data_IF_608206615126
#
_entry.id   IF_608206615126
#
_cell.length_a   1.000
_cell.length_b   1.000
_cell.length_c   1.000
_cell.angle_alpha   90.00
_cell.angle_beta   90.00
_cell.angle_gamma   90.00
#
_symmetry.space_group_name_H-M   'P 1'
#
loop_
_entity.id
_entity.type
_entity.pdbx_description
1 polymer ?
#
# COMPACT_ATOMS: atom_id res chain seq x y z
N UNK A 1 0.93 -54.31 10.02
CA UNK A 1 1.49 -53.49 10.26
C UNK A 1 0.60 -52.39 9.44
N UNK A 2 -0.83 -51.94 10.08
CA UNK A 2 -1.31 -50.53 9.48
C UNK A 2 -0.51 -49.46 8.47
N UNK A 3 -0.28 -49.28 7.33
CA UNK A 3 0.49 -48.25 7.09
C UNK A 3 -0.17 -47.25 7.26
N UNK A 4 0.25 -46.42 8.21
CA UNK A 4 0.07 -45.00 9.15
C UNK A 4 0.55 -43.73 7.63
N UNK A 5 1.33 -44.21 6.90
CA UNK A 5 2.00 -43.08 6.30
C UNK A 5 1.57 -42.99 5.07
N UNK A 6 0.21 -43.88 4.61
CA UNK A 6 -0.81 -43.78 3.82
C UNK A 6 -1.90 -42.66 3.82
N UNK A 7 -2.50 -42.80 5.09
CA UNK A 7 -3.63 -42.02 6.03
C UNK A 7 -2.76 -40.68 6.39
N UNK A 8 -1.56 -40.45 7.14
CA UNK A 8 -1.27 -38.98 7.50
C UNK A 8 -0.79 -38.39 6.23
N UNK A 9 -0.62 -38.70 4.67
CA UNK A 9 -0.56 -37.92 3.47
C UNK A 9 -1.98 -37.84 2.80
N UNK A 10 -3.06 -38.29 3.14
CA UNK A 10 -4.25 -38.02 2.98
C UNK A 10 -4.93 -37.29 3.66
N UNK A 11 -4.77 -37.13 4.83
CA UNK A 11 -5.08 -36.23 6.30
C UNK A 11 -4.53 -34.85 5.75
N UNK A 12 -3.18 -34.65 5.71
CA UNK A 12 -2.34 -33.61 5.31
C UNK A 12 -2.68 -33.28 3.69
N UNK A 13 -3.01 -33.66 2.74
CA UNK A 13 -3.59 -33.20 1.43
C UNK A 13 -5.21 -32.72 1.59
N UNK A 14 -5.79 -33.54 2.70
CA UNK A 14 -7.39 -33.07 2.74
C UNK A 14 -7.01 -31.37 3.58
N UNK A 15 -6.39 -31.36 4.75
CA UNK A 15 -6.42 -30.00 5.29
C UNK A 15 -5.43 -29.05 4.62
N UNK A 16 -4.68 -29.14 3.44
CA UNK A 16 -4.40 -28.68 2.68
C UNK A 16 -5.33 -27.72 1.84
N UNK A 17 -6.37 -28.77 1.06
CA UNK A 17 -7.07 -28.36 0.42
C UNK A 17 -8.33 -27.55 0.72
N UNK A 18 -8.47 -27.85 2.14
CA UNK A 18 -8.74 -26.78 3.14
C UNK A 18 -8.43 -25.84 3.08
N UNK A 19 -7.55 -25.08 3.50
CA UNK A 19 -7.32 -23.93 3.93
C UNK A 19 -6.99 -23.21 2.87
N UNK A 20 -6.88 -24.11 1.45
CA UNK A 20 -7.15 -23.07 0.46
C UNK A 20 -8.09 -22.50 -0.12
N UNK A 21 -9.58 -23.32 0.40
CA UNK A 21 -10.65 -22.98 0.36
C UNK A 21 -11.07 -21.39 1.36
N UNK A 22 -11.60 -20.65 0.31
CA UNK A 22 -11.45 -19.23 0.97
C UNK A 22 -13.00 -19.52 1.96
N UNK A 23 -13.45 -20.47 2.84
CA UNK A 23 -14.88 -20.67 3.34
C UNK A 23 -14.70 -19.70 4.81
N UNK A 24 -15.94 -19.67 4.90
CA UNK A 24 -16.27 -18.74 6.53
C UNK A 24 -15.31 -19.59 7.69
N UNK A 25 -14.42 -18.49 8.10
CA UNK A 25 -13.86 -18.95 9.42
C UNK A 25 -14.66 -18.46 10.62
N UNK A 26 -14.92 -19.88 11.06
CA UNK A 26 -15.30 -19.77 12.78
C UNK A 26 -15.89 -18.59 13.56
N UNK A 27 -16.31 -17.60 14.07
CA UNK A 27 -16.09 -16.57 14.82
C UNK A 27 -15.21 -16.74 15.93
N UNK A 28 -15.25 -17.51 16.56
CA UNK A 28 -14.23 -17.71 17.67
C UNK A 28 -12.30 -17.91 17.17
N UNK A 29 -12.52 -18.54 16.22
CA UNK A 29 -11.41 -18.46 15.13
C UNK A 29 -10.34 -17.58 14.79
N UNK A 30 -11.71 -16.32 14.25
CA UNK A 30 -11.56 -14.85 14.15
C UNK A 30 -11.63 -13.89 15.19
N UNK A 31 -11.96 -14.54 16.26
CA UNK A 31 -11.68 -13.64 17.63
C UNK A 31 -10.39 -13.74 18.21
N UNK A 32 -9.68 -14.82 17.93
CA UNK A 32 -7.90 -15.14 18.10
C UNK A 32 -7.90 -14.80 17.64
N UNK A 33 -7.83 -14.80 16.57
CA UNK A 33 -6.73 -14.26 14.92
C UNK A 33 -6.98 -12.69 15.28
N UNK A 34 -7.71 -12.25 15.64
CA UNK A 34 -7.84 -10.40 15.84
C UNK A 34 -6.91 -10.27 17.61
N UNK A 35 -7.21 -11.21 18.12
CA UNK A 35 -6.36 -11.03 19.52
C UNK A 35 -4.73 -11.05 19.39
N UNK A 36 -4.38 -11.57 18.36
CA UNK A 36 -2.86 -11.89 17.69
C UNK A 36 -2.78 -10.73 16.90
N UNK A 37 -3.09 -10.11 16.52
CA UNK A 37 -2.97 -8.79 15.41
C UNK A 37 -3.66 -7.72 16.31
N UNK A 38 -3.30 -7.31 17.91
CA UNK A 38 -3.70 -6.62 18.29
C UNK A 38 -2.18 -5.85 18.24
N UNK A 39 -2.54 -4.17 17.94
CA UNK A 39 -1.42 -3.51 17.74
C UNK A 39 -0.56 -3.16 19.15
N UNK A 40 0.54 -2.75 19.53
CA UNK A 40 1.37 -2.23 20.80
C UNK A 40 0.79 -0.85 20.82
N UNK A 41 1.06 -0.08 22.11
CA UNK A 41 0.30 0.92 22.36
C UNK A 41 1.60 1.98 21.81
N UNK A 42 1.04 2.82 21.39
CA UNK A 42 2.14 4.08 21.20
C UNK A 42 2.70 4.72 21.91
N UNK A 43 2.87 4.54 22.63
CA UNK A 43 3.85 4.74 24.03
C UNK A 43 5.15 3.34 24.13
N UNK A 44 5.02 2.24 23.61
CA UNK A 44 5.86 1.15 23.50
C UNK A 44 6.51 1.33 22.02
N UNK A 45 5.61 2.19 21.06
CA UNK A 45 6.47 2.56 19.86
C UNK A 45 7.30 3.61 20.12
N UNK A 46 7.53 4.35 20.60
CA UNK A 46 8.15 5.79 21.04
C UNK A 46 9.36 5.52 19.98
N UNK A 47 10.61 4.53 20.87
CA UNK A 47 11.81 4.20 20.45
C UNK A 47 11.84 3.63 18.99
N UNK A 48 10.50 2.98 18.39
CA UNK A 48 10.69 2.49 17.17
C UNK A 48 10.48 3.58 16.21
N UNK A 49 9.43 4.79 16.52
CA UNK A 49 9.75 6.00 16.25
C UNK A 49 10.88 7.15 15.78
N UNK A 50 11.97 6.81 16.77
CA UNK A 50 13.02 7.84 17.20
C UNK A 50 14.04 6.44 16.17
N UNK A 51 13.83 5.46 15.86
CA UNK A 51 14.90 4.39 15.42
C UNK A 51 14.77 4.59 13.93
N UNK A 52 13.27 4.79 12.94
CA UNK A 52 13.11 5.14 12.30
C UNK A 52 13.88 6.15 11.20
N UNK A 53 13.82 5.54 9.90
CA UNK A 53 14.59 6.86 9.17
C UNK A 53 13.28 7.51 8.28
N UNK A 54 12.70 9.18 8.41
CA UNK A 54 11.79 9.83 7.88
C UNK A 54 12.25 10.19 6.26
N UNK A 55 11.99 8.96 5.86
CA UNK A 55 12.10 9.44 4.27
C UNK A 55 11.10 8.91 3.39
N UNK A 56 10.21 9.62 2.61
CA UNK A 56 9.40 9.28 2.07
C UNK A 56 8.98 8.52 0.99
N UNK A 57 10.15 8.44 0.34
CA UNK A 57 10.13 7.16 -0.38
C UNK A 57 10.06 5.99 -0.21
N UNK A 58 10.80 5.69 0.87
CA UNK A 58 10.63 4.30 1.84
C UNK A 58 9.12 4.44 2.62
N UNK A 59 8.70 5.87 3.20
CA UNK A 59 7.24 5.13 4.00
C UNK A 59 6.17 5.17 2.86
N UNK A 60 5.78 6.26 2.28
CA UNK A 60 4.72 6.52 1.46
C UNK A 60 4.73 5.82 0.11
N UNK A 61 5.88 5.20 -0.77
CA UNK A 61 5.78 4.65 -1.67
C UNK A 61 6.14 3.39 -1.96
N UNK A 62 7.27 2.48 -1.30
CA UNK A 62 7.43 1.15 -1.13
C UNK A 62 6.93 0.29 -0.34
N UNK A 63 6.28 1.08 0.71
CA UNK A 63 5.43 0.67 1.97
C UNK A 63 4.38 0.40 2.05
N UNK A 64 3.66 -0.46 1.71
CA UNK A 64 1.94 -0.54 1.51
C UNK A 64 0.85 -0.11 2.35
N UNK A 65 1.33 -0.34 3.81
CA UNK A 65 0.87 0.41 4.93
C UNK A 65 0.91 1.67 5.26
N UNK A 66 2.36 2.16 4.60
CA UNK A 66 2.54 3.31 4.66
C UNK A 66 1.84 3.87 3.77
N UNK A 67 2.15 3.75 2.52
CA UNK A 67 1.04 4.66 1.69
C UNK A 67 0.02 4.45 1.75
N UNK A 68 -1.24 3.82 1.97
CA UNK A 68 -2.16 3.22 2.39
C UNK A 68 -2.34 4.30 3.59
N UNK A 69 -2.09 4.38 4.96
CA UNK A 69 -2.14 5.58 5.77
C UNK A 69 -2.38 7.07 5.36
N UNK A 70 -1.03 7.05 4.36
CA UNK A 70 -0.72 8.87 3.14
C UNK A 70 -1.43 8.62 2.66
N UNK A 71 -2.30 8.16 2.31
CA UNK A 71 -3.51 8.00 0.71
C UNK A 71 -5.04 8.51 1.78
N UNK A 72 -4.78 8.09 3.27
CA UNK A 72 -6.03 7.58 3.92
C UNK A 72 -6.12 9.63 4.35
N UNK A 73 -4.44 9.73 5.00
CA UNK A 73 -4.64 11.43 5.58
C UNK A 73 -4.73 12.45 4.44
N UNK A 74 -4.40 12.33 3.32
CA UNK A 74 -4.64 13.13 2.25
C UNK A 74 -5.74 13.54 1.89
N UNK A 75 -6.73 12.67 1.79
CA UNK A 75 -8.59 12.91 2.23
C UNK A 75 -9.07 13.97 2.44
N UNK A 76 -8.02 13.86 4.29
CA UNK A 76 -8.57 14.94 5.13
C UNK A 76 -8.14 16.51 4.77
N UNK A 77 -7.37 16.94 3.73
CA UNK A 77 -7.41 17.57 3.60
C UNK A 77 -7.53 18.32 2.00
N UNK A 78 -8.54 19.09 1.56
CA UNK A 78 -9.15 19.20 0.45
C UNK A 78 -7.69 19.81 -0.83
N UNK A 79 -7.01 20.07 -0.72
CA UNK A 79 -5.85 20.66 -1.08
C UNK A 79 -5.13 19.33 -1.38
N UNK A 80 -4.76 18.22 -0.23
CA UNK A 80 -4.14 17.50 -0.82
C UNK A 80 -4.82 16.63 -1.95
N UNK A 81 -5.95 16.12 -1.71
CA UNK A 81 -6.80 15.35 -2.31
C UNK A 81 -6.57 15.47 -3.82
N UNK A 82 -6.43 16.52 -4.04
CA UNK A 82 -6.49 17.01 -5.38
C UNK A 82 -5.05 16.38 -5.75
N UNK A 83 -4.03 17.01 -4.97
CA UNK A 83 -2.92 16.67 -5.57
C UNK A 83 -2.63 14.96 -5.87
N UNK A 84 -3.53 13.96 -5.03
CA UNK A 84 -3.38 12.49 -4.70
C UNK A 84 -4.46 12.13 -6.27
N UNK A 85 -5.75 12.86 -6.34
CA UNK A 85 -6.48 12.72 -7.69
C UNK A 85 -5.38 12.86 -8.90
N UNK A 86 -4.91 13.72 -9.24
CA UNK A 86 -4.28 13.98 -10.35
C UNK A 86 -2.85 13.34 -10.73
N UNK A 87 -2.12 12.83 -9.52
CA UNK A 87 -1.02 11.98 -9.40
C UNK A 87 -2.23 10.31 -10.11
N UNK A 88 -3.55 10.12 -9.24
CA UNK A 88 -3.74 8.50 -10.01
C UNK A 88 -4.62 8.47 -11.22
N UNK A 89 -5.27 9.88 -11.52
CA UNK A 89 -5.65 9.90 -13.22
C UNK A 89 -4.53 10.22 -13.83
N UNK A 90 -3.01 10.53 -13.63
CA UNK A 90 -1.52 10.13 -14.78
C UNK A 90 -1.29 8.83 -14.85
N UNK A 91 -1.40 8.02 -13.67
CA UNK A 91 -1.03 6.47 -13.51
C UNK A 91 -2.06 5.59 -14.31
N UNK A 92 -3.31 6.21 -14.12
CA UNK A 92 -4.47 5.90 -15.38
C UNK A 92 -4.10 5.81 -16.52
N UNK A 93 -4.02 6.80 -17.19
CA UNK A 93 -3.55 7.36 -18.16
C UNK A 93 -2.01 6.84 -18.92
N UNK A 94 -1.01 6.66 -18.14
CA UNK A 94 0.21 5.66 -18.51
C UNK A 94 -0.28 4.41 -18.63
N UNK A 95 -1.42 3.69 -18.21
CA UNK A 95 -2.14 2.13 -18.10
C UNK A 95 -3.30 2.19 -19.25
N UNK A 96 -2.99 3.39 -19.70
CA UNK A 96 -4.51 3.33 -20.63
C UNK A 96 -4.16 2.44 -22.02
N UNK A 97 -5.20 2.30 -22.49
CA UNK A 97 -5.03 2.08 -23.96
C UNK A 97 -4.84 3.14 -25.32
N UNK A 98 -3.67 2.87 -25.81
CA UNK A 98 -3.05 4.37 -27.23
C UNK A 98 -4.50 4.58 -27.93
N UNK A 99 -5.42 4.02 -28.12
CA UNK A 99 -6.47 5.05 -28.83
C UNK A 99 -7.35 5.69 -28.16
N UNK A 100 -6.95 5.72 -26.67
CA UNK A 100 -8.20 6.50 -25.35
C UNK A 100 -7.09 7.10 -24.97
N UNK A 101 -5.51 7.71 -25.19
CA UNK A 101 -4.63 8.09 -24.31
C UNK A 101 -4.60 9.74 -24.28
N UNK A 102 -5.00 10.00 -25.61
CA UNK A 102 -4.96 11.45 -25.94
C UNK A 102 -6.12 12.10 -26.24
N UNK A 103 -7.27 11.73 -25.45
CA UNK A 103 -8.26 12.33 -24.83
C UNK A 103 -8.37 11.95 -23.84
N UNK A 104 -7.85 11.25 -23.16
CA UNK A 104 -7.67 11.20 -21.16
C UNK A 104 -6.45 12.21 -21.34
N UNK A 105 -5.44 12.34 -21.81
CA UNK A 105 -4.61 13.23 -21.55
C UNK A 105 -5.15 14.93 -21.68
N UNK A 106 -6.50 15.19 -22.65
CA UNK A 106 -6.97 16.43 -22.75
C UNK A 106 -7.62 16.74 -21.38
N UNK A 107 -8.81 15.41 -20.85
CA UNK A 107 -9.26 15.40 -19.72
C UNK A 107 -8.35 15.89 -18.40
N UNK A 108 -7.30 15.12 -18.45
CA UNK A 108 -6.24 15.62 -17.53
C UNK A 108 -5.90 17.05 -16.97
N UNK A 109 -5.06 17.64 -18.73
CA UNK A 109 -4.57 18.94 -18.89
C UNK A 109 -6.03 20.13 -18.30
N UNK A 110 -7.10 19.77 -18.81
CA UNK A 110 -8.48 20.94 -18.61
C UNK A 110 -8.71 20.80 -17.32
N UNK A 111 -8.35 19.93 -16.51
CA UNK A 111 -9.52 19.44 -14.86
C UNK A 111 -7.85 19.89 -14.34
N UNK A 112 -7.21 19.92 -13.88
CA UNK A 112 -5.69 19.80 -13.07
C UNK A 112 -5.03 21.13 -13.64
N UNK A 113 -4.79 21.82 -14.30
CA UNK A 113 -3.75 22.33 -15.42
C UNK A 113 -4.00 23.42 -15.69
N UNK A 114 -5.51 23.71 -16.10
CA UNK A 114 -6.55 24.77 -16.39
C UNK A 114 -6.99 25.11 -15.27
N UNK A 115 -6.67 26.97 -15.08
CA UNK A 115 -6.93 27.93 -14.43
C UNK A 115 -8.81 27.71 -14.50
N UNK A 116 -9.04 27.09 -15.20
CA UNK A 116 -10.59 27.31 -15.51
C UNK A 116 -11.15 26.50 -14.66
N UNK A 117 -10.52 25.03 -13.76
CA UNK A 117 -11.33 23.96 -12.88
C UNK A 117 -11.31 24.36 -11.46
N UNK A 118 -11.79 23.81 -11.11
CA UNK A 118 -11.95 23.91 -9.34
C UNK A 118 -11.22 23.18 -8.93
N UNK A 119 -10.78 22.11 -9.64
CA UNK A 119 -9.64 20.87 -9.07
C UNK A 119 -8.03 21.67 -9.75
N UNK A 120 -7.92 22.79 -9.53
CA UNK A 120 -6.66 23.48 -10.59
C UNK A 120 -5.87 23.31 -9.28
N UNK A 121 -4.41 22.69 -9.46
CA UNK A 121 -3.56 22.64 -8.61
C UNK A 121 -2.82 23.70 -8.60
N UNK A 122 -2.87 24.43 -7.28
CA UNK A 122 -2.07 25.88 -7.22
C UNK A 122 -0.85 25.84 -6.82
N UNK A 123 -0.61 24.81 -6.24
CA UNK A 123 0.88 24.60 -5.78
C UNK A 123 1.78 23.97 -6.91
N UNK A 124 1.05 24.24 -8.28
CA UNK A 124 2.27 24.87 -9.31
C UNK A 124 3.31 25.70 -8.98
N UNK A 125 4.43 25.75 -9.90
CA UNK A 125 5.19 26.74 -10.03
C UNK A 125 4.77 27.90 -11.00
N UNK A 126 4.70 29.33 -10.75
CA UNK A 126 4.66 30.05 -11.84
C UNK A 126 5.22 29.93 -13.21
N UNK A 127 6.23 29.25 -13.57
CA UNK A 127 6.91 29.36 -14.55
C UNK A 127 5.87 27.67 -15.19
N UNK A 128 5.56 26.67 -14.69
CA UNK A 128 4.88 25.64 -15.07
C UNK A 128 3.37 25.99 -15.19
N UNK A 129 2.18 26.73 -14.27
CA UNK A 129 1.84 27.49 -14.35
C UNK A 129 1.04 28.21 -15.98
N UNK A 130 1.89 28.99 -16.07
CA UNK A 130 2.06 29.61 -17.37
C UNK A 130 2.39 29.04 -18.32
N UNK A 131 3.40 27.59 -18.46
CA UNK A 131 3.66 26.78 -19.55
C UNK A 131 2.12 25.83 -19.59
N UNK A 132 1.35 25.58 -18.50
CA UNK A 132 0.25 25.02 -18.71
C UNK A 132 -1.09 25.04 -19.65
N UNK A 133 -1.16 26.97 -19.12
CA UNK A 133 -2.17 27.60 -19.68
C UNK A 133 -1.53 28.03 -21.57
N UNK A 134 -0.57 28.12 -21.83
CA UNK A 134 -0.08 28.06 -22.75
C UNK A 134 0.22 26.50 -23.98
N UNK A 135 -0.26 25.74 -23.57
CA UNK A 135 0.67 24.47 -23.90
C UNK A 135 -0.78 24.04 -25.16
N UNK A 136 -0.19 23.69 -26.07
CA UNK A 136 -1.13 23.09 -27.39
C UNK A 136 -1.42 21.57 -27.05
N UNK A 137 -1.22 21.06 -27.57
CA UNK A 137 -1.42 18.93 -27.90
C UNK A 137 -0.70 18.14 -27.47
N UNK A 138 0.19 19.04 -28.65
CA UNK A 138 1.34 18.48 -28.64
C UNK A 138 2.83 18.42 -27.17
N UNK A 139 2.23 19.19 -26.93
CA UNK A 139 2.98 19.84 -25.51
C UNK A 139 2.41 19.21 -23.89
N UNK A 140 1.19 18.73 -24.01
CA UNK A 140 0.27 17.93 -22.96
C UNK A 140 1.14 17.25 -22.20
N UNK A 141 1.95 16.10 -22.79
CA UNK A 141 2.57 14.77 -22.38
C UNK A 141 3.71 15.69 -21.46
N UNK A 142 4.65 16.10 -22.17
CA UNK A 142 5.35 17.16 -21.44
C UNK A 142 4.75 17.83 -20.47
N UNK A 143 4.19 18.29 -19.91
CA UNK A 143 3.41 19.37 -19.12
C UNK A 143 2.85 18.46 -18.01
N UNK A 144 2.62 17.44 -18.29
CA UNK A 144 1.31 16.53 -17.55
C UNK A 144 2.93 15.95 -16.44
N UNK A 145 3.86 15.43 -17.65
CA UNK A 145 4.83 14.97 -16.38
C UNK A 145 5.98 15.76 -15.67
N UNK A 146 6.11 16.74 -16.31
CA UNK A 146 6.45 18.32 -15.15
C UNK A 146 5.95 18.74 -14.28
N UNK A 147 4.20 18.68 -14.53
CA UNK A 147 3.42 18.54 -12.99
C UNK A 147 3.42 17.30 -11.88
N UNK A 148 3.48 16.31 -12.50
CA UNK A 148 4.07 15.23 -11.55
C UNK A 148 4.94 15.18 -11.11
N UNK A 149 6.17 15.42 -11.23
CA UNK A 149 7.41 16.03 -10.51
C UNK A 149 7.15 17.22 -9.33
N UNK A 150 6.64 18.16 -10.19
CA UNK A 150 6.78 19.15 -8.85
C UNK A 150 5.34 18.62 -8.12
N UNK A 151 4.39 18.17 -8.57
CA UNK A 151 3.40 16.69 -7.78
C UNK A 151 3.65 16.26 -6.48
N UNK A 152 5.14 15.50 -6.73
CA UNK A 152 5.91 14.83 -5.68
C UNK A 152 6.73 15.31 -5.48
N UNK A 153 7.50 16.45 -5.47
CA UNK A 153 7.82 17.46 -4.79
C UNK A 153 7.28 18.08 -4.03
N UNK A 154 5.98 18.75 -4.20
CA UNK A 154 4.56 19.14 -2.83
C UNK A 154 4.92 18.04 -2.08
N UNK A 155 4.07 16.71 -2.09
CA UNK A 155 4.00 15.75 -1.50
C UNK A 155 4.76 15.58 -0.55
N UNK A 156 6.16 15.23 -0.89
CA UNK A 156 7.49 14.95 -0.32
C UNK A 156 7.77 16.08 0.96
N UNK A 157 7.26 17.17 0.71
CA UNK A 157 7.25 18.56 1.33
C UNK A 157 6.25 18.37 2.56
N UNK A 158 6.01 19.73 2.73
CA UNK A 158 4.69 20.16 3.85
C UNK A 158 3.47 18.64 3.69
N UNK A 159 3.23 18.60 3.05
CA UNK A 159 2.29 17.10 3.35
C UNK A 159 3.00 16.19 4.05
N UNK A 160 4.15 15.69 3.73
CA UNK A 160 4.86 14.52 4.09
C UNK A 160 5.10 15.33 5.53
N UNK A 161 5.64 16.45 5.61
CA UNK A 161 6.01 17.22 7.43
C UNK A 161 4.56 17.02 8.28
N UNK A 162 3.12 16.82 7.85
CA UNK A 162 2.09 17.02 8.43
C UNK A 162 1.84 15.80 8.50
N UNK A 163 1.46 14.81 7.60
CA UNK A 163 1.41 13.31 7.99
C UNK A 163 1.78 13.18 9.19
N UNK A 164 3.22 12.91 9.39
CA UNK A 164 4.28 12.69 9.87
C UNK A 164 3.40 13.00 11.73
N UNK A 165 3.10 14.11 11.85
CA UNK A 165 2.64 14.90 12.90
C UNK A 165 1.01 14.41 13.22
N UNK A 166 0.68 13.63 12.12
CA UNK A 166 -0.84 13.13 12.21
C UNK A 166 -1.18 12.09 13.09
N UNK A 167 -2.73 11.54 13.43
CA UNK A 167 -2.46 9.89 14.14
C UNK A 167 -2.49 9.28 13.15
N UNK A 168 -2.93 9.05 11.22
CA UNK A 168 -1.84 8.27 10.76
C UNK A 168 -1.27 7.93 11.00
N UNK A 169 0.14 8.76 11.01
CA UNK A 169 1.56 8.10 10.82
C UNK A 169 1.68 7.45 12.17
N UNK A 170 1.07 7.64 13.37
CA UNK A 170 0.70 6.96 14.96
C UNK A 170 0.38 5.77 14.84
N UNK A 171 -0.31 5.38 14.04
CA UNK A 171 -1.00 4.19 13.48
C UNK A 171 0.18 3.24 12.55
N UNK A 172 0.54 3.95 11.67
CA UNK A 172 1.60 3.36 10.69
C UNK A 172 3.24 3.05 11.76
N UNK A 173 3.17 3.74 12.69
CA UNK A 173 4.47 3.40 13.55
C UNK A 173 3.78 2.31 14.42
N UNK A 174 2.45 2.20 15.18
CA UNK A 174 2.24 1.21 15.78
C UNK A 174 2.49 -0.05 14.48
N UNK A 175 1.91 -0.42 13.62
CA UNK A 175 2.37 -1.25 12.58
C UNK A 175 3.29 -1.88 12.39
N UNK A 176 4.54 -0.90 12.64
CA UNK A 176 6.42 -0.83 12.21
C UNK A 176 6.07 -1.73 13.48
N UNK A 177 5.82 -1.39 14.63
CA UNK A 177 6.31 -1.81 16.04
C UNK A 177 5.67 -3.46 16.31
N UNK A 178 4.48 -3.22 15.24
CA UNK A 178 3.95 -5.34 14.94
C UNK A 178 4.94 -5.90 14.10
N UNK A 179 5.15 -5.56 12.86
CA UNK A 179 6.49 -5.83 12.32
C UNK A 179 7.63 -6.48 12.63
N UNK A 180 8.04 -5.55 13.68
CA UNK A 180 9.11 -5.87 14.47
C UNK A 180 9.01 -7.19 15.71
N UNK A 181 7.70 -7.61 15.81
CA UNK A 181 7.80 -8.82 16.54
C UNK A 181 8.55 -10.36 16.30
N UNK A 182 9.06 -11.29 17.12
CA UNK A 182 9.74 -12.21 17.36
C UNK A 182 9.33 -13.30 16.66
N UNK A 183 9.41 -13.62 15.15
CA UNK A 183 8.86 -14.77 14.41
C UNK A 183 9.03 -16.63 15.50
N UNK A 184 8.05 -16.87 15.20
CA UNK A 184 8.57 -18.05 15.79
C UNK A 184 7.70 -19.25 15.32
N UNK A 185 7.77 -20.61 15.51
CA UNK A 185 7.01 -21.46 14.95
C UNK A 185 5.50 -21.78 15.27
N UNK A 186 5.22 -20.91 16.11
CA UNK A 186 3.86 -21.56 16.85
C UNK A 186 3.20 -20.46 16.24
N UNK A 187 3.72 -19.41 15.43
CA UNK A 187 2.75 -18.27 14.30
C UNK A 187 2.23 -19.31 13.11
N UNK A 188 3.09 -20.36 12.45
CA UNK A 188 2.36 -21.11 11.51
C UNK A 188 2.00 -22.90 12.08
N UNK A 189 0.88 -22.98 11.03
CA UNK A 189 0.43 -24.39 11.07
C UNK A 189 0.89 -24.99 10.21
N UNK A 190 1.82 -25.78 9.86
CA UNK A 190 2.17 -26.48 9.27
C UNK A 190 0.95 -28.08 8.73
N UNK A 191 1.33 -28.01 7.32
CA UNK A 191 0.59 -28.52 6.43
C UNK A 191 1.04 -29.99 6.00
N UNK A 192 2.06 -29.67 4.75
CA UNK A 192 2.48 -31.65 4.08
C UNK A 192 4.06 -30.60 3.64
N UNK A 193 4.71 -31.59 3.56
CA UNK A 193 5.82 -31.56 2.57
C UNK A 193 5.42 -31.65 0.63
N UNK A 194 6.08 -30.47 0.55
CA UNK A 194 6.00 -30.46 -0.62
C UNK A 194 7.28 -30.72 -1.91
N UNK A 195 8.30 -30.97 -1.27
CA UNK A 195 9.24 -31.60 -2.16
C UNK A 195 10.58 -31.65 -0.94
N UNK A 196 11.60 -32.49 -1.17
CA UNK A 196 13.00 -32.85 -0.70
C UNK A 196 14.02 -31.98 -1.68
N UNK A 197 14.83 -31.77 -0.86
CA UNK A 197 16.07 -31.03 -1.73
C UNK A 197 17.58 -31.51 -0.54
N UNK A 198 18.68 -31.25 -0.99
CA UNK A 198 19.97 -31.72 -0.69
C UNK A 198 20.27 -30.85 0.97
N UNK A 199 19.73 -30.05 1.44
CA UNK A 199 19.41 -29.38 2.59
C UNK A 199 18.72 -29.50 3.51
N UNK A 200 17.17 -30.62 3.21
CA UNK A 200 16.35 -30.34 3.75
C UNK A 200 14.96 -30.24 2.97
N UNK A 201 13.93 -30.11 3.35
CA UNK A 201 12.18 -30.12 3.07
C UNK A 201 11.78 -29.22 3.10
N UNK A 202 11.20 -29.40 2.05
CA UNK A 202 10.52 -27.88 1.15
C UNK A 202 8.63 -28.05 2.18
N UNK A 203 8.08 -27.46 3.33
CA UNK A 203 6.97 -27.93 3.75
C UNK A 203 5.96 -26.81 3.09
N UNK A 204 4.38 -26.99 3.42
CA UNK A 204 3.49 -25.39 3.26
C UNK A 204 3.11 -25.20 4.46
N UNK A 205 3.02 -23.87 4.59
CA UNK A 205 2.95 -23.35 6.45
C UNK A 205 1.39 -22.52 5.68
N UNK A 206 0.82 -21.89 6.52
CA UNK A 206 -0.23 -20.77 7.22
C UNK A 206 0.18 -20.61 8.06
N UNK A 207 0.22 -18.97 7.80
CA UNK A 207 0.58 -18.10 9.48
C UNK A 207 -1.12 -17.82 9.69
N UNK A 208 -1.34 -18.11 10.97
CA UNK A 208 -2.32 -18.48 11.87
C UNK A 208 -3.08 -17.10 12.22
N UNK A 209 -2.20 -15.76 11.94
CA UNK A 209 -3.26 -14.71 12.41
C UNK A 209 -3.54 -13.90 10.76
N UNK A 210 -3.41 -14.47 10.14
CA UNK A 210 -3.42 -14.31 8.28
C UNK A 210 -4.45 -15.29 7.79
N UNK A 211 -4.53 -16.02 8.33
CA UNK A 211 -5.53 -17.16 7.41
C UNK A 211 -6.83 -16.02 7.40
N UNK A 212 -7.01 -16.88 5.98
CA UNK A 212 -8.09 -16.21 4.60
C UNK A 212 -8.78 -15.58 5.05
N UNK A 213 -9.09 -14.32 4.19
CA UNK A 213 -10.41 -13.29 4.54
C UNK A 213 -11.57 -13.79 3.51
#
# INVERSE_FOLDING_TARGET
MCDMGGLDNLIANTAYLEARKSGDVDAKEMQKRRRNLALPKIEECAEIKKSMTMDYESICEQQPIGKSFFREFLETVPEYLKAREFLDEVVAWELAEDHIKDSYLEGIVNMYLKNCSNSYLKFLSADLSSKCQAAGKDDFEKVTLSAREETNAYLKGKPFDDFQTSPFFDKFVQWKGFERQPINEKLFDEFRVLGKGGFGEVRSYSFISWGSR
#
